data_IF_079806511873
#
_entry.id   IF_079806511873
#
_cell.length_a   1.000
_cell.length_b   1.000
_cell.length_c   1.000
_cell.angle_alpha   90.00
_cell.angle_beta   90.00
_cell.angle_gamma   90.00
#
_symmetry.space_group_name_H-M   'P 1'
#
loop_
_entity.id
_entity.type
_entity.pdbx_description
1 polymer ?
#
# COMPACT_ATOMS: atom_id res chain seq x y z
N UNK A 1 3.58 -14.11 -30.07
CA UNK A 1 2.47 -14.31 -28.55
C UNK A 1 2.66 -13.23 -28.57
N UNK A 2 1.98 -12.06 -28.68
CA UNK A 2 1.98 -10.57 -28.16
C UNK A 2 1.12 -10.34 -27.12
N UNK A 3 1.89 -10.30 -25.76
CA UNK A 3 0.90 -9.89 -24.54
C UNK A 3 1.00 -8.15 -24.76
N UNK A 4 -0.40 -8.04 -24.48
CA UNK A 4 -0.84 -6.71 -24.75
C UNK A 4 -0.34 -5.74 -24.03
N UNK A 5 -0.25 -4.82 -24.24
CA UNK A 5 0.23 -3.27 -23.15
C UNK A 5 -0.95 -3.33 -21.65
N UNK A 6 -1.85 -3.81 -22.14
CA UNK A 6 -2.71 -3.60 -20.79
C UNK A 6 -1.68 -4.63 -19.78
N UNK A 7 -1.81 -5.77 -20.01
CA UNK A 7 -1.16 -7.11 -19.26
C UNK A 7 0.18 -6.67 -19.00
N UNK A 8 0.90 -6.02 -19.53
CA UNK A 8 2.09 -5.02 -19.09
C UNK A 8 1.83 -4.44 -17.95
N UNK A 9 1.06 -3.61 -17.83
CA UNK A 9 0.58 -2.50 -16.66
C UNK A 9 0.09 -3.12 -15.75
N UNK A 10 -0.63 -4.01 -15.52
CA UNK A 10 -0.89 -5.07 -14.40
C UNK A 10 -0.34 -5.93 -13.91
N UNK A 11 1.02 -6.23 -14.41
CA UNK A 11 2.05 -6.68 -13.51
C UNK A 11 3.06 -5.71 -13.38
N UNK A 12 3.30 -4.30 -13.60
CA UNK A 12 3.72 -3.40 -13.10
C UNK A 12 2.73 -2.94 -11.71
N UNK A 13 1.90 -2.50 -11.49
CA UNK A 13 0.70 -2.15 -10.98
C UNK A 13 0.45 -3.33 -9.69
N UNK A 14 0.96 -4.76 -10.06
CA UNK A 14 0.95 -6.12 -9.09
C UNK A 14 2.44 -5.83 -8.39
N UNK A 15 3.61 -5.67 -9.26
CA UNK A 15 4.53 -5.56 -8.58
C UNK A 15 5.00 -4.38 -7.96
N UNK A 16 4.11 -3.28 -8.00
CA UNK A 16 4.15 -1.80 -7.08
C UNK A 16 3.81 -2.71 -5.76
N UNK A 17 2.10 -2.86 -5.91
CA UNK A 17 1.27 -3.28 -4.74
C UNK A 17 1.86 -4.42 -3.98
N UNK A 18 2.60 -5.06 -4.62
CA UNK A 18 3.46 -6.35 -3.67
C UNK A 18 4.90 -5.88 -2.91
N UNK A 19 5.14 -4.59 -3.14
CA UNK A 19 6.09 -3.74 -2.39
C UNK A 19 5.47 -3.15 -0.69
N UNK A 20 4.45 -2.57 -1.11
CA UNK A 20 3.57 -1.95 0.17
C UNK A 20 3.27 -3.51 0.89
N UNK A 21 2.84 -4.04 0.51
CA UNK A 21 2.39 -5.60 1.26
C UNK A 21 3.94 -6.40 1.92
N UNK A 22 4.60 -6.20 1.27
CA UNK A 22 6.00 -6.88 1.83
C UNK A 22 6.58 -5.80 2.26
N UNK A 23 6.56 -4.82 2.30
CA UNK A 23 6.87 -3.37 3.70
C UNK A 23 5.87 -3.72 5.16
N UNK A 24 4.97 -3.61 4.87
CA UNK A 24 4.07 -3.88 6.03
C UNK A 24 4.05 -5.28 6.54
N UNK A 25 4.23 -6.32 5.91
CA UNK A 25 4.63 -7.71 6.45
C UNK A 25 6.13 -7.38 7.16
N UNK A 26 6.83 -6.38 7.10
CA UNK A 26 8.43 -6.52 7.47
C UNK A 26 8.13 -5.77 8.47
N UNK A 27 7.34 -4.62 8.51
CA UNK A 27 7.20 -3.95 9.32
C UNK A 27 6.20 -4.54 10.76
N UNK A 28 4.79 -4.85 10.84
CA UNK A 28 4.03 -5.31 11.52
C UNK A 28 3.61 -7.03 11.72
N UNK A 29 4.62 -7.34 10.84
CA UNK A 29 4.50 -9.11 11.02
C UNK A 29 3.67 -9.66 9.92
N UNK A 30 3.80 -11.12 9.98
CA UNK A 30 2.68 -11.67 8.68
C UNK A 30 0.88 -11.01 8.75
N UNK A 31 1.02 -11.01 6.66
CA UNK A 31 -0.40 -10.62 6.35
C UNK A 31 -1.06 -12.06 6.87
N UNK A 32 -2.35 -11.28 7.48
CA UNK A 32 -3.23 -12.35 8.53
C UNK A 32 -4.15 -13.15 7.02
N UNK A 33 -4.14 -12.79 6.13
CA UNK A 33 -5.10 -13.66 5.00
C UNK A 33 -4.33 -13.95 3.73
N UNK A 34 -5.09 -14.96 3.02
CA UNK A 34 -4.19 -15.88 2.13
C UNK A 34 -3.84 -14.81 1.10
N UNK A 35 -4.77 -14.04 0.25
CA UNK A 35 -4.83 -13.20 -0.49
C UNK A 35 -5.25 -11.87 -0.44
N UNK A 36 -4.85 -10.89 -0.99
CA UNK A 36 -5.16 -9.00 -0.80
C UNK A 36 -5.71 -8.80 -2.13
N UNK A 37 -7.48 -8.77 -2.69
CA UNK A 37 -7.74 -8.11 -3.30
C UNK A 37 -7.91 -6.79 -4.18
N UNK A 38 -7.56 -5.93 -4.69
CA UNK A 38 -7.51 -4.92 -5.27
C UNK A 38 -8.49 -3.80 -5.81
N UNK A 39 -9.33 -3.49 -5.74
CA UNK A 39 -10.48 -3.12 -6.26
C UNK A 39 -10.32 -1.59 -6.63
N UNK A 40 -10.05 -1.05 -7.93
CA UNK A 40 -9.79 -0.30 -8.44
C UNK A 40 -11.50 0.78 -8.87
N UNK A 41 -12.06 1.11 -7.75
CA UNK A 41 -13.62 1.97 -8.14
C UNK A 41 -13.83 3.33 -7.98
N UNK A 42 -12.37 3.94 -7.20
CA UNK A 42 -12.68 5.44 -7.16
C UNK A 42 -12.91 5.97 -5.27
N UNK A 43 -12.63 4.65 -4.51
CA UNK A 43 -13.20 4.35 -3.18
C UNK A 43 -11.70 4.59 -2.37
N UNK A 44 -12.63 4.21 -1.11
CA UNK A 44 -11.38 4.29 -0.34
C UNK A 44 -11.53 3.61 1.19
N UNK A 45 -12.11 2.47 1.11
CA UNK A 45 -12.37 1.03 1.76
C UNK A 45 -11.78 0.14 2.37
N UNK A 46 -11.39 -0.36 3.01
CA UNK A 46 -10.82 -1.69 3.98
C UNK A 46 -11.68 -2.56 4.70
N UNK A 47 -11.70 -3.82 3.49
CA UNK A 47 -12.60 -5.43 3.91
C UNK A 47 -11.36 -6.16 4.39
N UNK A 48 -11.29 -7.13 5.24
CA UNK A 48 -10.88 -8.13 5.62
C UNK A 48 -9.80 -8.75 4.34
N UNK A 49 -9.21 -8.45 3.89
CA UNK A 49 -8.46 -9.65 2.34
C UNK A 49 -9.14 -8.47 1.17
N UNK A 50 -9.62 -7.47 1.30
CA UNK A 50 -9.98 -6.47 0.30
C UNK A 50 -9.96 -5.22 0.37
N UNK A 51 -9.33 -4.56 -0.48
CA UNK A 51 -9.06 -3.09 -0.67
C UNK A 51 -9.90 -2.45 -1.80
N UNK A 52 -10.53 -1.19 -1.62
CA UNK A 52 -11.29 -0.24 -2.47
C UNK A 52 -9.99 0.91 -2.20
N UNK A 53 -9.71 1.31 -3.95
CA UNK A 53 -8.68 2.11 -4.17
C UNK A 53 -9.10 3.64 -5.19
N UNK A 54 -8.84 4.62 -4.58
CA UNK A 54 -9.36 5.88 -5.54
C UNK A 54 -7.84 6.25 -6.25
N UNK A 55 -7.73 5.17 -7.84
CA UNK A 55 -6.82 5.47 -8.63
C UNK A 55 -7.40 5.28 -9.93
N UNK A 56 -6.51 5.95 -11.27
CA UNK A 56 -7.27 6.18 -12.23
C UNK A 56 -6.39 5.16 -13.25
N UNK A 57 -6.23 4.97 -14.44
CA UNK A 57 -5.10 4.46 -15.69
C UNK A 57 -4.07 5.63 -15.90
N UNK A 58 -4.22 6.43 -15.53
CA UNK A 58 -3.47 7.50 -15.49
C UNK A 58 -2.56 8.03 -14.48
N UNK A 59 -2.98 7.73 -13.37
CA UNK A 59 -2.26 7.68 -11.76
C UNK A 59 -0.96 6.55 -11.95
N UNK A 60 -0.10 6.63 -11.11
CA UNK A 60 0.48 5.86 -10.33
C UNK A 60 0.35 4.50 -9.69
N UNK A 61 0.55 3.70 -10.04
CA UNK A 61 0.19 2.00 -9.14
C UNK A 61 -0.08 2.54 -7.93
N UNK A 62 1.12 3.07 -7.09
CA UNK A 62 1.16 3.30 -5.43
C UNK A 62 1.01 5.09 -5.98
N UNK A 63 -0.33 5.02 -5.37
CA UNK A 63 -1.26 6.54 -4.52
C UNK A 63 -1.31 6.37 -3.20
N UNK A 64 -1.37 6.96 -2.49
CA UNK A 64 -1.81 7.41 -0.83
C UNK A 64 -2.52 6.35 -0.67
N UNK A 65 -3.94 6.46 -0.94
CA UNK A 65 -4.94 5.21 -0.77
C UNK A 65 -4.53 3.77 -0.98
N UNK A 66 -3.94 3.74 -2.04
CA UNK A 66 -3.76 2.46 -2.28
C UNK A 66 -2.63 1.81 -0.65
N UNK A 67 -1.74 2.33 -0.37
CA UNK A 67 -1.05 2.71 1.06
C UNK A 67 -1.27 2.46 2.26
N UNK A 68 -2.87 3.35 2.21
CA UNK A 68 -3.80 3.66 3.12
C UNK A 68 -4.42 2.44 3.63
N UNK A 69 -5.31 2.07 2.50
CA UNK A 69 -6.32 0.43 2.18
C UNK A 69 -5.51 -0.69 2.70
N UNK A 70 -4.39 -0.66 2.13
CA UNK A 70 -3.52 -1.73 2.70
C UNK A 70 -2.78 -1.84 4.27
N UNK A 71 -2.91 -0.70 4.39
CA UNK A 71 -2.02 -0.57 5.90
C UNK A 71 -3.34 -1.08 6.76
N UNK A 72 -4.50 -1.01 7.12
CA UNK A 72 -5.66 -1.29 7.38
C UNK A 72 -5.60 -2.86 7.88
N UNK A 73 -4.95 -3.31 7.12
CA UNK A 73 -5.40 -5.05 7.07
C UNK A 73 -4.35 -5.90 8.08
N UNK A 74 -3.74 -4.59 8.64
CA UNK A 74 -2.83 -5.05 10.54
C UNK A 74 -3.75 -4.36 11.66
N UNK A 75 -4.34 -3.00 11.16
CA UNK A 75 -4.75 -2.60 12.45
C UNK A 75 -6.41 -2.40 12.11
N UNK A 76 -7.11 -3.03 11.30
CA UNK A 76 -8.69 -2.91 11.70
C UNK A 76 -9.15 -4.53 11.97
N UNK A 77 -8.48 -5.31 11.74
CA UNK A 77 -8.46 -6.58 12.45
C UNK A 77 -7.62 -6.89 13.68
N UNK A 78 -6.39 -6.57 13.67
CA UNK A 78 -5.51 -6.53 14.67
C UNK A 78 -6.34 -5.97 16.27
N UNK A 79 -6.48 -4.62 16.12
CA UNK A 79 -6.96 -3.45 17.12
C UNK A 79 -8.41 -3.62 17.39
N UNK A 80 -9.08 -4.00 16.60
CA UNK A 80 -10.73 -3.99 16.68
C UNK A 80 -11.61 -2.78 17.54
N UNK A 81 -11.47 -1.70 16.84
CA UNK A 81 -12.26 -0.68 17.83
C UNK A 81 -13.92 -0.55 17.26
N UNK A 82 -14.57 0.51 17.68
CA UNK A 82 -15.91 0.78 17.38
C UNK A 82 -15.60 1.49 16.70
N UNK A 83 -16.32 1.53 15.22
CA UNK A 83 -15.92 2.21 14.31
C UNK A 83 -16.57 3.86 13.97
N UNK A 84 -17.46 3.47 14.82
CA UNK A 84 -18.88 4.84 14.95
C UNK A 84 -18.11 6.03 16.26
N UNK A 85 -18.06 5.45 17.12
CA UNK A 85 -17.41 5.99 18.27
C UNK A 85 -15.99 6.40 18.20
N UNK A 86 -15.07 5.48 17.79
CA UNK A 86 -13.43 5.88 18.21
C UNK A 86 -13.07 5.16 16.73
N UNK A 87 -13.50 5.73 15.49
CA UNK A 87 -12.58 5.42 14.02
C UNK A 87 -11.47 5.93 14.11
N UNK A 88 -11.14 6.82 14.87
CA UNK A 88 -10.13 7.95 15.23
C UNK A 88 -8.57 7.12 15.60
N UNK A 89 -8.84 5.55 16.27
CA UNK A 89 -7.91 4.61 16.57
C UNK A 89 -7.28 3.75 14.97
N UNK A 90 -8.23 3.52 14.20
CA UNK A 90 -8.05 2.93 13.16
C UNK A 90 -7.56 3.53 12.40
N UNK A 91 -7.92 4.60 12.19
CA UNK A 91 -7.44 5.56 10.61
C UNK A 91 -6.29 6.23 10.83
N UNK A 92 -6.19 6.71 12.59
CA UNK A 92 -4.80 7.07 13.02
C UNK A 92 -3.63 6.51 13.02
N UNK A 93 -4.34 5.17 13.37
CA UNK A 93 -3.26 4.24 13.07
C UNK A 93 -2.58 3.93 11.94
N UNK A 94 -3.52 3.33 10.89
CA UNK A 94 -3.63 3.66 9.23
C UNK A 94 -2.65 4.73 8.77
N UNK A 95 -2.95 5.96 8.89
CA UNK A 95 -2.82 7.06 9.15
C UNK A 95 -0.76 7.24 9.36
N UNK A 96 -0.55 6.60 10.65
CA UNK A 96 1.09 6.55 11.18
C UNK A 96 1.40 5.71 10.11
N UNK A 97 0.99 4.70 9.74
CA UNK A 97 1.79 3.57 9.23
C UNK A 97 1.77 3.74 7.44
N UNK A 98 0.98 4.79 6.67
CA UNK A 98 1.04 4.80 5.58
C UNK A 98 2.02 6.22 5.52
N UNK A 99 2.13 6.96 6.22
CA UNK A 99 3.78 8.20 6.93
C UNK A 99 4.86 7.36 6.68
N UNK A 100 4.71 6.29 7.53
CA UNK A 100 5.90 5.47 7.61
C UNK A 100 6.61 4.47 6.25
N UNK A 101 5.64 4.44 5.83
CA UNK A 101 5.99 4.21 3.97
C UNK A 101 6.58 4.80 3.17
N UNK A 102 5.82 6.04 3.20
CA UNK A 102 6.49 7.15 2.68
C UNK A 102 7.75 7.96 2.58
N UNK A 103 8.36 7.91 4.18
CA UNK A 103 9.23 8.56 4.50
C UNK A 103 10.27 7.06 4.31
N UNK A 104 10.22 5.72 4.39
CA UNK A 104 10.93 4.40 4.31
C UNK A 104 11.11 4.93 2.36
N UNK A 105 10.33 5.02 1.43
CA UNK A 105 10.59 5.14 0.73
C UNK A 105 11.47 6.53 0.00
N UNK A 106 11.46 7.96 0.53
CA UNK A 106 12.23 8.75 0.35
C UNK A 106 13.24 8.52 0.87
N UNK A 107 13.41 8.16 1.94
CA UNK A 107 15.16 7.71 2.43
C UNK A 107 15.58 6.31 1.91
N UNK A 108 14.99 5.85 0.77
CA UNK A 108 15.99 4.53 -0.08
C UNK A 108 15.94 5.30 -1.19
N UNK A 109 15.23 6.16 -1.83
CA UNK A 109 15.67 7.17 -3.07
C UNK A 109 16.47 8.24 -2.68
N UNK A 110 16.90 8.90 -1.44
CA UNK A 110 17.45 9.64 -1.27
C UNK A 110 19.62 8.89 -1.29
N UNK A 111 19.25 7.48 -0.31
CA UNK A 111 20.38 6.68 -0.31
C UNK A 111 20.99 6.29 -1.56
N UNK A 112 19.80 5.82 -2.46
CA UNK A 112 20.64 5.27 -3.84
C UNK A 112 21.08 6.28 -4.46
N UNK A 113 20.82 7.80 -4.65
CA UNK A 113 21.19 8.88 -5.08
C UNK A 113 22.42 9.56 -4.29
N UNK A 114 22.84 9.24 -3.29
CA UNK A 114 23.85 9.57 -2.63
C UNK A 114 24.97 8.42 -3.17
N UNK A 115 24.51 7.25 -3.30
CA UNK A 115 25.71 5.94 -3.54
C UNK A 115 26.25 5.86 -5.04
N UNK A 116 25.50 6.65 -5.90
CA UNK A 116 25.46 6.88 -7.30
C UNK A 116 26.30 8.31 -7.53
N UNK A 117 26.28 9.01 -6.60
CA UNK A 117 27.56 10.61 -6.39
C UNK A 117 28.95 9.89 -6.19
N UNK A 118 29.37 9.11 -5.65
CA UNK A 118 30.55 8.84 -5.23
C UNK A 118 31.22 7.56 -6.11
N UNK A 119 29.98 7.15 -7.10
CA UNK A 119 31.24 6.02 -7.75
C UNK A 119 31.23 6.90 -9.48
N UNK A 120 31.41 8.59 -9.48
CA UNK A 120 31.72 9.08 -10.34
C UNK A 120 33.58 10.05 -9.79
#
# INVERSE_FOLDING_TARGET
MIGSQGDAKKIEETLEVKKVLSYFKQKFGPYPFKQLDIVINGGGMEYPGIVEVNTTPEEPAINETVVHETAHQWFYHGVSNDPYYHAWIDEGLTSLATMLYFINVEKTQLTHSWNNQEML
#
